data_IF_160580303399
#
_entry.id   IF_160580303399
#
_cell.length_a   1.000
_cell.length_b   1.000
_cell.length_c   1.000
_cell.angle_alpha   90.00
_cell.angle_beta   90.00
_cell.angle_gamma   90.00
#
_symmetry.space_group_name_H-M   'P 1'
#
loop_
_entity.id
_entity.type
_entity.pdbx_description
1 polymer ?
#
# COMPACT_ATOMS: atom_id res chain seq x y z
N UNK A 1 -15.67 12.46 15.63
CA UNK A 1 -16.00 11.66 16.07
C UNK A 1 -14.96 12.00 17.48
N UNK A 2 -16.05 12.12 18.73
CA UNK A 2 -15.07 12.71 19.51
C UNK A 2 -15.32 11.09 20.82
N UNK A 3 -14.04 10.45 20.82
CA UNK A 3 -13.64 9.30 22.02
C UNK A 3 -13.20 9.76 23.12
N UNK A 4 -13.49 10.16 23.98
CA UNK A 4 -12.91 10.52 25.27
C UNK A 4 -11.78 9.22 25.73
N UNK A 5 -12.18 8.44 25.27
CA UNK A 5 -10.34 7.80 25.26
C UNK A 5 -9.73 7.65 24.87
N UNK A 6 -9.62 8.58 23.42
CA UNK A 6 -8.76 9.07 22.25
C UNK A 6 -7.61 9.96 23.14
N UNK A 7 -7.01 9.77 22.44
CA UNK A 7 -5.55 10.86 22.91
C UNK A 7 -5.59 11.95 21.46
N UNK A 8 -5.29 13.00 21.70
CA UNK A 8 -5.75 14.15 20.50
C UNK A 8 -4.51 13.62 19.73
N UNK A 9 -3.89 13.15 19.39
CA UNK A 9 -3.59 12.72 18.45
C UNK A 9 -4.03 11.45 17.85
N UNK A 10 -4.56 10.64 18.62
CA UNK A 10 -5.23 9.29 17.83
C UNK A 10 -6.73 10.21 17.91
N UNK A 11 -7.36 10.94 18.06
CA UNK A 11 -8.61 11.47 17.47
C UNK A 11 -8.41 12.13 15.94
N UNK A 12 -7.40 12.68 16.15
CA UNK A 12 -6.61 13.23 14.52
C UNK A 12 -6.44 12.21 13.47
N UNK A 13 -5.53 11.28 13.97
CA UNK A 13 -5.69 10.33 13.20
C UNK A 13 -6.74 9.39 12.67
N UNK A 14 -7.94 9.22 13.36
CA UNK A 14 -8.89 8.38 13.18
C UNK A 14 -9.95 9.84 12.23
N UNK A 15 -9.58 10.58 12.70
CA UNK A 15 -10.33 11.72 11.88
C UNK A 15 -10.16 12.04 10.16
N UNK A 16 -8.56 11.67 10.26
CA UNK A 16 -8.25 11.71 8.95
C UNK A 16 -8.28 10.48 8.44
N UNK A 17 -8.47 9.01 8.94
CA UNK A 17 -9.07 7.74 8.41
C UNK A 17 -10.19 7.94 7.62
N UNK A 18 -11.03 8.15 8.31
CA UNK A 18 -12.00 8.90 7.64
C UNK A 18 -12.90 9.90 6.80
N UNK A 19 -12.29 10.76 6.84
CA UNK A 19 -11.82 11.83 6.01
C UNK A 19 -11.08 11.08 4.38
N UNK A 20 -10.68 9.77 4.53
CA UNK A 20 -9.82 9.29 3.53
C UNK A 20 -10.97 8.46 3.20
N UNK A 21 -11.51 7.34 3.86
CA UNK A 21 -12.87 6.98 3.65
C UNK A 21 -13.96 7.58 3.07
N UNK A 22 -14.24 8.76 3.36
CA UNK A 22 -15.56 9.40 2.52
C UNK A 22 -14.91 10.05 0.75
N UNK A 23 -13.48 10.30 1.12
CA UNK A 23 -13.23 10.98 -0.34
C UNK A 23 -13.10 9.73 -1.04
N UNK A 24 -12.98 8.23 -0.70
CA UNK A 24 -13.44 7.07 -1.40
C UNK A 24 -14.16 6.39 -1.56
N UNK A 25 -15.58 7.00 -0.98
CA UNK A 25 -16.71 6.58 -1.03
C UNK A 25 -17.23 7.91 -2.42
N UNK A 26 -16.85 9.05 -2.20
CA UNK A 26 -17.45 10.23 -3.22
C UNK A 26 -16.61 9.69 -4.71
N UNK A 27 -15.88 8.96 -4.53
CA UNK A 27 -15.02 8.57 -6.18
C UNK A 27 -14.84 6.98 -6.36
N UNK A 28 -16.02 5.74 -6.25
CA UNK A 28 -16.57 4.73 -6.85
C UNK A 28 -15.17 3.86 -7.80
N UNK A 29 -15.39 4.70 -8.41
CA UNK A 29 -14.38 4.20 -9.65
C UNK A 29 -12.97 4.51 -9.65
N UNK A 30 -12.43 5.08 -9.13
CA UNK A 30 -11.20 5.59 -8.82
C UNK A 30 -10.44 4.49 -8.31
N UNK A 31 -9.20 3.99 -8.42
CA UNK A 31 -8.84 2.68 -7.84
C UNK A 31 -8.21 3.76 -6.67
N UNK A 32 -7.82 3.04 -5.38
CA UNK A 32 -6.99 3.82 -4.46
C UNK A 32 -5.64 2.95 -3.97
N UNK A 33 -4.28 3.81 -4.37
CA UNK A 33 -3.29 3.66 -4.15
C UNK A 33 -2.51 4.02 -2.85
N UNK A 34 -2.32 3.52 -1.90
CA UNK A 34 -1.41 4.01 -0.38
C UNK A 34 -0.21 3.55 -0.77
N UNK A 35 1.04 4.09 -0.31
CA UNK A 35 2.24 3.83 -0.35
C UNK A 35 3.07 3.81 0.64
N UNK A 36 3.26 3.21 1.47
CA UNK A 36 3.82 3.19 2.61
C UNK A 36 5.52 2.25 2.64
N UNK A 37 5.73 2.49 4.03
CA UNK A 37 6.90 1.90 3.91
C UNK A 37 6.97 0.93 5.64
N UNK A 38 7.18 -0.46 5.57
CA UNK A 38 7.12 -1.02 6.92
C UNK A 38 8.34 -0.75 7.71
N UNK A 39 8.22 -1.25 9.16
CA UNK A 39 8.80 -1.22 9.93
C UNK A 39 8.91 -1.97 10.72
N UNK A 40 9.67 -3.26 11.51
CA UNK A 40 9.45 -4.00 12.32
C UNK A 40 10.71 -4.64 12.89
N UNK A 41 10.75 -5.17 14.05
CA UNK A 41 11.87 -5.29 15.16
C UNK A 41 12.89 -6.22 14.28
N UNK A 42 12.99 -7.09 13.73
CA UNK A 42 13.86 -7.63 12.84
C UNK A 42 14.39 -7.05 11.85
N UNK A 43 15.39 -6.56 11.99
CA UNK A 43 16.77 -5.75 10.92
C UNK A 43 16.62 -6.47 9.51
N UNK A 44 16.29 -8.21 9.59
CA UNK A 44 16.56 -8.59 8.29
C UNK A 44 15.25 -8.95 7.64
N UNK A 45 14.23 -8.58 8.05
CA UNK A 45 13.27 -8.25 7.24
C UNK A 45 13.80 -7.86 5.80
N UNK A 46 13.14 -7.56 4.56
CA UNK A 46 13.65 -7.28 3.80
C UNK A 46 12.33 -7.49 2.41
N UNK A 47 12.26 -7.22 1.17
CA UNK A 47 11.40 -7.41 -0.34
C UNK A 47 9.91 -5.81 0.42
N UNK A 48 9.20 -5.68 -1.22
CA UNK A 48 8.22 -4.86 -0.99
C UNK A 48 6.97 -5.91 -1.19
N UNK A 49 5.75 -5.42 -0.31
CA UNK A 49 4.58 -6.26 -0.50
C UNK A 49 3.80 -5.62 -0.61
N UNK A 50 2.61 -6.16 -1.40
CA UNK A 50 1.49 -5.62 -2.33
C UNK A 50 0.00 -5.94 -0.91
N UNK A 51 -0.63 -4.97 -0.03
CA UNK A 51 -1.69 -5.56 0.24
C UNK A 51 -3.02 -5.27 -0.62
N UNK A 52 -4.63 -5.70 -0.65
CA UNK A 52 -4.85 -5.51 -1.55
C UNK A 52 -7.08 -6.11 -0.35
N UNK A 53 -7.52 -4.81 -0.74
CA UNK A 53 -9.20 -4.96 -0.61
C UNK A 53 -9.34 -5.98 -0.40
N UNK A 54 -10.49 -6.78 0.38
CA UNK A 54 -11.00 -8.20 0.03
C UNK A 54 -12.91 -7.59 -0.79
N UNK A 55 -13.23 -6.32 -0.78
CA UNK A 55 -14.37 -5.71 -0.93
C UNK A 55 -14.68 -5.30 -2.44
N UNK A 56 -13.46 -5.66 -3.13
CA UNK A 56 -13.92 -5.02 -4.84
C UNK A 56 -12.71 -6.44 -5.18
N UNK A 57 -13.16 -7.20 -6.33
CA UNK A 57 -12.35 -7.80 -7.02
C UNK A 57 -11.20 -7.67 -7.85
N UNK A 58 -10.85 -6.27 -8.54
CA UNK A 58 -10.52 -5.65 -9.03
C UNK A 58 -8.90 -5.69 -8.36
N UNK A 59 -9.18 -5.01 -6.59
CA UNK A 59 -8.08 -5.08 -6.15
C UNK A 59 -7.04 -6.01 -6.14
N UNK A 60 -7.90 -7.43 -6.05
CA UNK A 60 -6.52 -8.22 -5.55
C UNK A 60 -5.95 -8.41 -7.36
N UNK A 61 -6.13 -8.48 -8.64
CA UNK A 61 -5.90 -8.03 -10.07
C UNK A 61 -4.92 -7.16 -9.96
N UNK A 62 -5.12 -5.93 -9.16
CA UNK A 62 -4.25 -4.62 -9.32
C UNK A 62 -2.26 -4.76 -8.39
N UNK A 63 -3.18 -5.48 -7.59
CA UNK A 63 -2.23 -6.41 -6.01
C UNK A 63 -1.04 -7.13 -7.14
N UNK A 64 -1.61 -8.06 -7.39
CA UNK A 64 -0.73 -8.91 -8.25
C UNK A 64 0.19 -8.62 -9.11
N UNK A 65 -0.29 -7.40 -10.17
CA UNK A 65 0.16 -6.30 -11.04
C UNK A 65 1.50 -5.60 -10.37
N UNK A 66 1.09 -5.23 -9.36
CA UNK A 66 2.71 -4.59 -8.48
C UNK A 66 3.19 -5.49 -7.94
N UNK A 67 2.95 -6.29 -7.37
CA UNK A 67 4.19 -7.31 -6.83
C UNK A 67 4.91 -7.84 -7.74
N UNK A 68 4.15 -8.16 -9.55
CA UNK A 68 4.90 -8.94 -10.50
C UNK A 68 5.83 -7.84 -10.66
N UNK A 69 5.72 -6.27 -11.13
CA UNK A 69 6.44 -5.07 -11.26
C UNK A 69 7.42 -5.50 -10.59
N UNK A 70 7.36 -5.11 -8.77
CA UNK A 70 8.53 -5.10 -7.90
C UNK A 70 9.63 -6.24 -8.44
N UNK A 71 9.30 -7.47 -8.76
CA UNK A 71 9.94 -8.59 -9.65
C UNK A 71 11.21 -8.00 -10.31
N UNK A 72 10.99 -7.01 -11.29
CA UNK A 72 11.93 -6.32 -11.95
C UNK A 72 12.94 -5.88 -11.07
N UNK A 73 12.18 -5.14 -10.23
CA UNK A 73 13.37 -4.36 -9.30
C UNK A 73 14.41 -4.80 -8.50
N UNK A 74 13.34 -6.23 -7.73
CA UNK A 74 13.86 -6.92 -6.59
C UNK A 74 13.43 -8.73 -7.06
N UNK A 75 14.74 -9.00 -7.90
CA UNK A 75 14.43 -10.20 -8.08
C UNK A 75 14.59 -11.16 -7.51
N UNK A 76 15.41 -11.09 -6.16
CA UNK A 76 15.43 -11.92 -5.27
C UNK A 76 13.99 -11.63 -4.17
N UNK A 77 13.20 -11.53 -4.39
CA UNK A 77 12.08 -11.09 -3.27
C UNK A 77 10.40 -12.03 -3.89
N UNK A 78 10.64 -13.18 -2.80
CA UNK A 78 9.48 -14.16 -3.05
C UNK A 78 8.28 -13.53 -2.59
N UNK A 79 8.04 -12.48 -2.06
CA UNK A 79 6.65 -11.98 -0.81
C UNK A 79 5.74 -12.05 -1.72
N UNK A 80 4.27 -12.44 -2.01
CA UNK A 80 3.06 -13.26 -2.14
C UNK A 80 1.82 -11.85 -1.56
N UNK A 81 0.72 -10.94 -2.75
CA UNK A 81 0.23 -10.32 -2.89
C UNK A 81 -0.74 -11.15 -1.12
N UNK A 82 -0.69 -9.78 0.01
CA UNK A 82 -2.14 -10.68 0.80
C UNK A 82 -3.36 -9.69 1.14
N UNK A 83 -4.22 -10.24 1.35
CA UNK A 83 -5.30 -9.58 1.75
C UNK A 83 -5.69 -8.74 2.84
N UNK A 84 -5.87 -7.69 2.93
CA UNK A 84 -6.02 -6.45 4.42
C UNK A 84 -6.74 -7.41 4.89
N UNK A 85 -6.59 -7.15 6.56
CA UNK A 85 -7.13 -7.64 7.60
C UNK A 85 -8.10 -5.99 8.24
N UNK A 86 -8.66 -5.86 9.52
CA UNK A 86 -9.24 -4.71 10.14
C UNK A 86 -8.02 -4.07 10.30
N UNK A 87 -6.53 -4.32 10.37
CA UNK A 87 -5.73 -3.43 11.05
C UNK A 87 -5.06 -2.59 9.58
N UNK A 88 -5.68 -2.43 8.53
CA UNK A 88 -5.70 -1.69 7.38
C UNK A 88 -6.73 -1.59 7.33
N UNK A 89 -7.56 -0.13 7.88
CA UNK A 89 -8.48 0.56 8.00
C UNK A 89 -9.09 0.45 6.21
N UNK A 90 -8.81 1.22 5.52
CA UNK A 90 -9.16 1.99 4.52
C UNK A 90 -8.98 0.55 2.99
N UNK A 91 -8.82 -0.05 3.55
CA UNK A 91 -8.45 -0.92 2.79
C UNK A 91 -10.11 -2.31 2.98
N UNK A 92 -10.19 -2.48 4.26
CA UNK A 92 -10.70 -3.32 4.57
C UNK A 92 -12.23 -2.87 4.64
N UNK A 93 -12.68 -1.17 4.77
CA UNK A 93 -13.52 -0.42 4.86
C UNK A 93 -14.23 -0.09 3.44
N UNK A 94 -13.21 0.01 2.64
CA UNK A 94 -13.36 0.85 1.21
C UNK A 94 -13.79 -0.01 0.48
N UNK A 95 -15.15 0.37 -0.37
CA UNK A 95 -14.86 -0.18 -1.68
C UNK A 95 -15.13 -0.12 -3.13
N UNK A 96 -14.16 0.40 -3.25
CA UNK A 96 -13.67 0.91 -4.72
C UNK A 96 -12.20 -0.12 -4.90
N UNK A 97 -11.68 -0.18 -5.96
CA UNK A 97 -10.30 -1.13 -6.08
C UNK A 97 -9.41 -0.23 -4.97
N UNK A 98 -8.99 -1.59 -4.42
CA UNK A 98 -7.61 -0.71 -3.25
C UNK A 98 -6.80 -1.42 -3.19
N UNK A 99 -5.84 -1.27 -2.95
CA UNK A 99 -3.96 -1.38 -3.00
C UNK A 99 -3.22 -0.61 -1.41
N UNK A 100 -2.47 -1.19 -0.86
CA UNK A 100 -1.68 -0.85 -0.18
C UNK A 100 0.07 -1.29 -0.72
N UNK A 101 1.15 -0.01 -1.19
CA UNK A 101 2.14 -0.74 -1.53
C UNK A 101 3.32 -0.50 -0.36
N UNK A 102 3.44 -1.47 0.23
CA UNK A 102 4.59 -1.51 1.20
C UNK A 102 6.19 -2.13 0.18
N UNK A 103 6.64 -0.75 0.54
CA UNK A 103 8.18 -1.06 -0.70
C UNK A 103 9.31 -1.10 0.08
N UNK A 104 9.28 -1.77 1.40
CA UNK A 104 9.98 -2.03 1.51
C UNK A 104 10.44 -2.40 3.41
N UNK A 105 11.40 -2.05 3.96
CA UNK A 105 11.72 -2.00 5.17
C UNK A 105 12.65 -1.00 6.05
N UNK A 106 12.28 -0.10 6.89
CA UNK A 106 12.92 0.73 7.54
C UNK A 106 13.76 0.20 8.24
N UNK A 107 13.50 -0.51 8.74
CA UNK A 107 14.65 -1.57 10.14
C UNK A 107 15.24 -2.48 9.27
N UNK A 108 15.15 -2.30 7.92
CA UNK A 108 16.59 -3.10 7.35
C UNK A 108 17.85 -2.11 6.98
N UNK A 109 18.39 -1.98 7.13
CA UNK A 109 19.74 -0.69 6.72
C UNK A 109 19.92 -0.43 5.34
N UNK A 110 19.84 -1.86 4.56
CA UNK A 110 19.92 -1.43 3.16
C UNK A 110 18.59 -0.89 2.69
N UNK A 111 17.63 -1.26 2.77
CA UNK A 111 16.25 -1.36 2.30
C UNK A 111 16.12 0.49 2.55
N UNK A 112 16.38 1.12 4.18
CA UNK A 112 16.47 2.40 4.76
C UNK A 112 17.41 2.95 3.80
N UNK A 113 18.39 2.91 3.23
CA UNK A 113 19.45 3.51 2.77
C UNK A 113 18.90 3.64 1.16
N UNK A 114 18.34 2.38 0.81
CA UNK A 114 17.74 2.35 -0.84
C UNK A 114 16.55 3.65 -0.74
N UNK A 115 15.51 3.34 0.07
CA UNK A 115 14.25 4.10 -0.02
C UNK A 115 14.48 5.50 0.28
N UNK A 116 15.66 6.11 0.81
CA UNK A 116 16.02 7.19 1.37
C UNK A 116 16.77 8.01 -0.17
N UNK A 117 17.15 7.17 -1.09
CA UNK A 117 18.12 7.28 -2.13
C UNK A 117 17.06 7.68 -3.56
N UNK A 118 17.37 9.15 -4.18
CA UNK A 118 15.94 9.35 -4.93
C UNK A 118 15.91 8.43 -6.35
N UNK A 119 17.07 8.05 -6.75
CA UNK A 119 16.95 7.24 -7.44
C UNK A 119 16.34 6.11 -8.05
N UNK A 120 16.37 5.36 -6.39
CA UNK A 120 15.59 4.29 -6.25
C UNK A 120 14.12 4.65 -5.88
N UNK A 121 13.68 5.60 -5.68
CA UNK A 121 12.58 6.45 -5.46
C UNK A 121 11.60 6.50 -6.80
N UNK A 122 12.78 7.22 -7.76
CA UNK A 122 11.85 7.13 -8.82
C UNK A 122 11.59 5.88 -10.09
N UNK A 123 12.69 4.40 -9.57
CA UNK A 123 12.38 3.30 -9.93
C UNK A 123 10.95 2.68 -9.16
N UNK A 124 11.24 2.93 -8.03
CA UNK A 124 9.47 2.04 -7.24
C UNK A 124 8.70 3.04 -7.80
N UNK A 125 8.37 4.57 -7.83
CA UNK A 125 7.51 5.18 -8.69
C UNK A 125 7.23 4.71 -10.20
N UNK A 126 8.29 4.14 -11.00
CA UNK A 126 8.00 3.58 -12.20
C UNK A 126 7.69 2.61 -12.39
N UNK A 127 7.91 1.59 -11.51
CA UNK A 127 6.95 -0.23 -11.29
C UNK A 127 5.26 -0.06 -10.95
N UNK A 128 4.93 0.87 -10.19
CA UNK A 128 4.00 1.35 -9.36
C UNK A 128 3.20 1.28 -10.66
N UNK A 129 3.63 2.46 -11.75
CA UNK A 129 3.27 3.45 -12.72
C UNK A 129 2.88 2.38 -13.81
N UNK A 130 3.68 1.26 -14.09
CA UNK A 130 3.57 0.47 -14.99
C UNK A 130 2.72 -0.23 -15.01
N UNK A 131 2.34 -1.22 -13.37
CA UNK A 131 1.40 -1.80 -12.92
C UNK A 131 -0.08 -1.47 -13.14
N UNK A 132 0.04 0.41 -12.95
CA UNK A 132 -1.58 0.92 -13.22
C UNK A 132 -2.38 0.65 -14.65
N UNK A 133 -1.14 1.46 -15.24
CA UNK A 133 -1.12 1.28 -16.93
C UNK A 133 -1.94 0.01 -17.40
N UNK A 134 -1.05 -0.87 -16.89
CA UNK A 134 -1.35 -2.08 -17.41
C UNK A 134 -2.74 -2.80 -16.76
N UNK A 135 -2.98 -2.60 -15.43
CA UNK A 135 -4.36 -2.96 -15.04
C UNK A 135 -5.31 -1.85 -16.05
N UNK A 136 -5.48 -0.89 -15.93
CA UNK A 136 -5.85 -0.04 -16.72
C UNK A 136 -6.33 -0.75 -18.47
N UNK A 137 -5.14 -1.52 -18.82
CA UNK A 137 -4.78 -1.35 -20.38
C UNK A 137 -5.74 -3.08 -20.38
N UNK A 138 -5.56 -3.44 -19.16
CA UNK A 138 -7.17 -4.77 -19.67
C UNK A 138 -8.37 -4.88 -18.61
N UNK A 139 -8.79 -3.29 -18.61
CA UNK A 139 -10.44 -3.22 -18.12
C UNK A 139 -11.38 -3.25 -19.69
#
# INVERSE_FOLDING_TARGET
>A
IHDPQLTQVGRQKRSDLHNRLKLMQQNPQAIFVSIHQNKFEESWCSGAQIFYSPNHPDSQKLAALMQRSFSALQPDNQRQIKEAGNNLFLLYEGQSPAVMAECGFLSNPDEAAALSDSDYQKKVAFVLMQAILEFYAQQ
#
